data_IF_628549722026
#
_entry.id   IF_628549722026
#
_cell.length_a   1.000
_cell.length_b   1.000
_cell.length_c   1.000
_cell.angle_alpha   90.00
_cell.angle_beta   90.00
_cell.angle_gamma   90.00
#
_symmetry.space_group_name_H-M   'P 1'
#
loop_
_entity.id
_entity.type
_entity.pdbx_description
1 polymer ?
#
# COMPACT_ATOMS: atom_id res chain seq x y z
N UNK A 1 -7.11 -15.95 11.80
CA UNK A 1 -6.71 -15.62 10.49
C UNK A 1 -5.32 -15.78 10.45
N UNK A 2 -4.30 -15.68 10.59
CA UNK A 2 -2.75 -15.71 10.09
C UNK A 2 -2.66 -17.34 10.89
N UNK A 3 -3.17 -17.82 11.48
CA UNK A 3 -3.23 -19.11 12.11
C UNK A 3 -3.62 -20.00 11.10
N UNK A 4 -5.05 -19.67 10.55
CA UNK A 4 -5.61 -20.84 8.96
C UNK A 4 -4.76 -20.68 8.22
N UNK A 5 -4.05 -19.60 7.73
CA UNK A 5 -3.67 -19.27 6.61
C UNK A 5 -2.13 -20.46 6.81
N UNK A 6 -1.46 -20.83 8.03
CA UNK A 6 -0.60 -21.18 8.27
C UNK A 6 -0.68 -22.80 8.87
N UNK A 7 -2.01 -23.42 9.11
CA UNK A 7 -2.47 -24.38 9.24
C UNK A 7 -3.27 -25.01 7.93
N UNK A 8 -4.53 -24.46 7.00
CA UNK A 8 -5.17 -24.81 6.82
C UNK A 8 -6.26 -25.04 7.48
N UNK A 9 -7.45 -25.18 6.96
CA UNK A 9 -9.00 -25.46 7.84
C UNK A 9 -9.61 -24.63 8.33
N UNK A 10 -10.58 -25.13 9.00
CA UNK A 10 -11.68 -24.09 9.82
C UNK A 10 -10.96 -23.35 11.18
N UNK A 11 -11.64 -21.82 11.05
CA UNK A 11 -10.99 -21.03 12.00
C UNK A 11 -11.05 -21.77 14.10
N UNK A 12 -9.54 -21.98 14.63
CA UNK A 12 -9.66 -22.50 15.68
C UNK A 12 -10.48 -21.08 16.58
N UNK A 13 -11.53 -21.88 17.55
CA UNK A 13 -11.78 -21.09 19.01
C UNK A 13 -11.58 -21.39 20.19
N UNK A 14 -10.99 -20.75 21.11
CA UNK A 14 -11.06 -21.15 22.21
C UNK A 14 -11.90 -21.83 22.83
N UNK A 15 -11.48 -22.98 23.16
CA UNK A 15 -12.49 -23.85 23.83
C UNK A 15 -11.68 -24.93 24.54
N UNK A 16 -13.01 -26.38 24.48
CA UNK A 16 -12.10 -27.26 25.40
C UNK A 16 -11.33 -28.09 24.60
N UNK A 17 -11.40 -27.98 23.46
CA UNK A 17 -10.60 -28.64 22.18
C UNK A 17 -9.66 -27.90 21.57
N UNK A 18 -9.22 -26.48 21.92
CA UNK A 18 -8.62 -25.78 21.52
C UNK A 18 -7.94 -24.10 22.76
N UNK A 19 -7.08 -24.68 23.99
CA UNK A 19 -6.80 -24.21 24.93
C UNK A 19 -5.77 -23.97 24.79
N UNK A 20 -4.80 -24.14 24.47
CA UNK A 20 -3.59 -24.03 23.94
C UNK A 20 -3.30 -23.44 22.26
N UNK A 21 -2.66 -22.11 21.83
CA UNK A 21 -2.17 -21.90 20.65
C UNK A 21 -1.60 -23.06 19.95
N UNK A 22 -1.86 -22.82 18.75
CA UNK A 22 -0.98 -24.26 17.67
C UNK A 22 0.84 -23.35 17.71
N UNK A 23 1.64 -24.62 17.58
CA UNK A 23 3.14 -23.85 17.86
C UNK A 23 3.31 -23.22 16.24
N UNK A 24 2.03 -23.61 15.04
CA UNK A 24 2.31 -22.71 13.73
C UNK A 24 1.79 -21.08 13.94
N UNK A 25 1.57 -20.78 15.15
CA UNK A 25 0.86 -19.30 15.39
C UNK A 25 2.31 -18.41 15.24
N UNK A 26 2.33 -17.61 14.44
CA UNK A 26 3.34 -16.99 13.90
C UNK A 26 3.61 -15.90 14.95
N UNK A 27 2.38 -15.43 16.02
CA UNK A 27 2.30 -14.49 17.00
C UNK A 27 3.63 -15.30 18.12
N UNK A 28 3.17 -16.33 18.22
CA UNK A 28 3.70 -16.83 19.39
C UNK A 28 5.86 -16.74 19.72
N UNK A 29 6.38 -16.26 18.75
CA UNK A 29 7.91 -15.99 18.41
C UNK A 29 7.85 -14.56 18.96
N UNK A 30 7.23 -14.04 18.93
CA UNK A 30 7.43 -12.22 19.25
C UNK A 30 6.51 -12.23 20.59
N UNK A 31 5.47 -13.08 21.05
CA UNK A 31 4.60 -12.32 22.69
C UNK A 31 5.62 -12.88 23.31
N UNK A 32 5.77 -15.07 23.38
CA UNK A 32 6.16 -15.84 24.25
C UNK A 32 7.25 -15.23 25.12
N UNK A 33 8.73 -15.36 23.78
CA UNK A 33 9.86 -14.73 24.33
C UNK A 33 10.16 -13.52 25.03
N UNK A 34 8.77 -12.29 24.99
CA UNK A 34 9.17 -11.19 24.76
C UNK A 34 8.52 -11.07 26.56
N UNK A 35 7.46 -11.47 26.78
CA UNK A 35 7.03 -11.91 28.30
C UNK A 35 8.01 -12.80 29.22
N UNK A 36 8.56 -13.87 28.65
CA UNK A 36 9.96 -14.39 29.46
C UNK A 36 10.72 -13.98 29.75
N UNK A 37 11.20 -12.91 28.95
CA UNK A 37 12.42 -11.74 29.29
C UNK A 37 12.05 -10.94 30.11
N UNK A 38 10.68 -10.13 29.74
CA UNK A 38 10.38 -9.61 31.09
C UNK A 38 10.15 -10.19 31.94
N UNK A 39 9.11 -11.46 32.76
CA UNK A 39 9.46 -11.38 33.81
C UNK A 39 10.58 -12.11 34.37
N UNK A 40 11.38 -13.24 33.82
CA UNK A 40 12.76 -12.37 34.06
C UNK A 40 14.21 -11.63 34.48
N UNK A 41 14.16 -10.00 33.77
CA UNK A 41 14.17 -9.35 34.08
C UNK A 41 13.57 -8.49 35.52
N UNK A 42 12.09 -8.90 35.15
CA UNK A 42 11.42 -8.42 37.09
C UNK A 42 11.90 -9.28 38.17
N UNK A 43 12.26 -10.60 37.81
CA UNK A 43 12.46 -11.50 38.95
C UNK A 43 14.31 -11.30 38.68
N UNK A 44 15.17 -10.99 38.51
CA UNK A 44 16.53 -10.44 38.39
C UNK A 44 16.72 -11.79 38.51
N UNK A 45 16.75 -12.89 37.68
CA UNK A 45 17.42 -13.60 37.20
C UNK A 45 18.35 -13.76 35.74
N UNK A 46 17.14 -12.26 35.03
CA UNK A 46 18.03 -11.83 33.77
C UNK A 46 19.60 -11.70 33.57
N UNK A 47 20.25 -12.18 32.84
CA UNK A 47 22.16 -11.76 32.81
C UNK A 47 21.66 -10.39 31.79
N UNK A 48 20.74 -9.96 30.80
CA UNK A 48 21.20 -8.79 30.16
C UNK A 48 19.69 -8.18 30.44
N UNK A 49 19.72 -6.72 29.85
CA UNK A 49 18.40 -6.24 30.29
C UNK A 49 17.98 -5.54 28.96
N UNK A 50 17.01 -5.42 28.62
CA UNK A 50 15.72 -5.41 27.40
C UNK A 50 15.57 -3.73 27.65
N UNK A 51 16.01 -2.63 27.06
CA UNK A 51 15.48 -1.53 27.58
C UNK A 51 14.46 -1.28 26.54
N UNK A 52 13.91 -1.81 25.53
CA UNK A 52 12.76 -1.59 24.64
C UNK A 52 12.49 -2.74 23.92
N UNK A 53 11.23 -3.05 24.70
CA UNK A 53 10.60 -4.34 23.99
C UNK A 53 9.84 -4.35 22.77
N UNK A 54 9.71 -3.49 22.22
CA UNK A 54 8.88 -3.08 21.33
C UNK A 54 10.15 -3.26 20.02
N UNK A 55 11.15 -2.78 20.02
CA UNK A 55 12.48 -3.04 19.33
C UNK A 55 13.04 -4.65 19.44
N UNK A 56 12.90 -5.33 20.62
CA UNK A 56 13.21 -6.67 20.84
C UNK A 56 11.76 -7.60 20.32
N UNK A 57 10.89 -7.32 20.34
CA UNK A 57 9.98 -7.96 19.78
C UNK A 57 9.92 -7.84 18.25
N UNK A 58 9.93 -6.93 17.50
CA UNK A 58 10.66 -6.67 16.06
C UNK A 58 11.43 -7.69 15.90
N UNK A 59 13.17 -7.65 16.35
CA UNK A 59 13.81 -8.56 16.42
C UNK A 59 13.07 -10.12 16.50
N UNK A 60 12.43 -10.61 17.32
CA UNK A 60 11.80 -11.92 17.43
C UNK A 60 10.96 -12.07 15.88
N UNK A 61 10.02 -11.17 15.54
CA UNK A 61 9.40 -11.18 14.03
C UNK A 61 10.27 -11.46 12.68
N UNK A 62 11.93 -10.61 13.10
CA UNK A 62 12.82 -10.91 11.68
C UNK A 62 13.20 -11.75 11.30
N UNK A 63 13.08 -13.23 12.54
CA UNK A 63 13.15 -14.65 12.59
C UNK A 63 12.46 -15.19 11.92
N UNK A 64 11.23 -15.07 11.35
CA UNK A 64 10.22 -15.68 10.63
C UNK A 64 9.71 -15.24 9.02
N UNK A 65 10.29 -13.61 9.05
CA UNK A 65 10.08 -12.97 8.14
C UNK A 65 10.86 -12.25 7.68
N UNK A 66 12.49 -11.85 7.17
CA UNK A 66 13.17 -10.77 6.40
C UNK A 66 12.58 -9.83 6.16
N UNK A 67 11.19 -9.88 5.44
CA UNK A 67 10.45 -8.56 4.77
C UNK A 67 10.70 -7.57 6.00
N UNK A 68 10.12 -8.10 7.31
CA UNK A 68 9.87 -7.28 8.23
C UNK A 68 10.90 -6.32 8.90
N UNK A 69 12.50 -6.49 8.50
CA UNK A 69 13.16 -5.59 8.79
C UNK A 69 13.57 -4.63 7.63
N UNK A 70 12.98 -5.03 6.59
CA UNK A 70 13.77 -3.89 5.04
C UNK A 70 12.32 -2.98 5.68
N UNK A 71 11.13 -3.39 5.55
CA UNK A 71 10.27 -2.66 5.48
C UNK A 71 9.89 -1.82 7.22
N UNK A 72 10.63 -1.90 8.10
CA UNK A 72 10.77 -1.22 9.32
C UNK A 72 11.69 0.08 9.31
N UNK A 73 12.76 -0.23 8.78
CA UNK A 73 13.74 1.11 8.28
C UNK A 73 12.28 2.04 7.19
N UNK A 74 11.78 1.54 5.84
CA UNK A 74 10.89 2.30 5.55
C UNK A 74 9.70 2.51 6.60
N UNK A 75 9.09 2.54 7.01
CA UNK A 75 7.95 2.77 8.31
C UNK A 75 8.66 3.75 8.99
N UNK A 76 9.83 3.59 9.65
CA UNK A 76 10.26 4.81 10.41
C UNK A 76 9.95 6.22 9.63
N UNK A 77 10.72 5.87 8.21
CA UNK A 77 10.83 6.85 7.32
C UNK A 77 9.49 7.47 6.97
N UNK A 78 8.57 6.63 6.66
CA UNK A 78 7.32 7.05 6.04
C UNK A 78 6.56 8.19 7.74
N UNK A 79 6.85 7.39 8.65
CA UNK A 79 6.20 8.30 9.59
C UNK A 79 6.40 9.45 10.44
N UNK A 80 7.76 9.52 9.73
CA UNK A 80 8.19 10.97 9.92
C UNK A 80 7.31 11.94 9.31
N UNK A 81 7.54 11.81 7.47
CA UNK A 81 6.55 12.11 6.77
C UNK A 81 5.32 11.87 6.01
N UNK A 82 3.90 11.82 6.83
CA UNK A 82 2.96 11.16 6.32
C UNK A 82 2.55 11.72 4.88
N UNK A 83 2.39 10.89 4.36
CA UNK A 83 1.31 11.65 2.83
C UNK A 83 -0.05 11.13 3.10
N UNK A 84 -0.39 11.74 1.86
CA UNK A 84 -1.75 10.97 1.39
C UNK A 84 -1.63 10.26 0.74
N UNK A 85 -2.35 8.99 0.81
CA UNK A 85 -2.50 8.15 -0.19
C UNK A 85 -3.96 7.79 -1.04
N UNK A 86 -4.19 8.47 -1.88
CA UNK A 86 -5.68 7.71 -2.63
C UNK A 86 -5.63 6.56 -2.94
N UNK A 87 -7.28 5.96 -2.52
CA UNK A 87 -7.33 4.22 -2.69
C UNK A 87 -8.54 4.08 -3.69
N UNK A 88 -8.42 3.98 -4.80
CA UNK A 88 -9.59 4.41 -5.67
C UNK A 88 -10.76 3.50 -5.98
N UNK A 89 -10.66 2.69 -5.44
CA UNK A 89 -11.73 1.12 -5.38
C UNK A 89 -12.13 1.41 -3.95
N UNK A 90 -12.57 2.57 -3.55
CA UNK A 90 -12.87 2.64 -1.81
C UNK A 90 -14.44 1.60 -1.44
N UNK A 91 -14.85 1.39 -2.35
CA UNK A 91 -16.28 0.26 -2.16
C UNK A 91 -15.52 -0.94 -2.06
N UNK A 92 -14.70 -1.36 -2.37
CA UNK A 92 -14.49 -2.93 -1.94
C UNK A 92 -13.64 -3.15 -0.91
N UNK A 93 -13.76 -4.61 -0.32
CA UNK A 93 -14.12 -4.57 1.08
C UNK A 93 -12.21 -4.78 1.42
N UNK A 94 -11.65 -5.46 0.53
CA UNK A 94 -10.25 -5.67 0.35
C UNK A 94 -9.64 -4.50 0.50
N UNK A 95 -9.91 -3.60 -0.39
CA UNK A 95 -8.92 -1.99 0.04
C UNK A 95 -9.61 -1.38 0.62
N UNK A 96 -10.90 -1.43 1.29
CA UNK A 96 -11.27 -0.66 2.39
C UNK A 96 -10.18 -1.41 4.08
N UNK A 97 -10.73 -2.25 3.53
CA UNK A 97 -9.41 -3.19 5.04
C UNK A 97 -7.68 -2.68 4.99
N UNK A 98 -7.51 -2.54 3.38
CA UNK A 98 -5.71 -2.10 3.24
C UNK A 98 -5.77 -0.71 3.66
N UNK A 99 -6.39 0.23 3.33
CA UNK A 99 -6.91 1.67 3.77
C UNK A 99 -7.09 1.76 5.24
N UNK A 100 -7.78 1.38 5.86
CA UNK A 100 -8.15 1.08 7.71
C UNK A 100 -6.52 0.19 8.26
N UNK A 101 -5.88 -0.88 7.80
CA UNK A 101 -4.85 -0.87 8.48
C UNK A 101 -3.81 -0.34 7.87
N UNK A 102 -3.72 0.80 6.87
CA UNK A 102 -2.60 1.63 6.74
C UNK A 102 -2.82 3.08 7.41
N UNK A 103 -4.07 3.26 7.62
CA UNK A 103 -4.38 4.11 9.08
C UNK A 103 -3.41 3.59 10.38
N UNK A 104 -4.69 3.02 10.85
CA UNK A 104 -3.81 2.28 12.03
C UNK A 104 -2.73 1.89 12.29
N UNK A 105 -1.73 1.75 11.01
CA UNK A 105 -0.28 1.13 10.98
C UNK A 105 0.49 2.80 10.82
N UNK A 106 -0.02 3.87 11.36
CA UNK A 106 0.37 5.53 11.45
C UNK A 106 0.70 5.65 9.89
N UNK A 107 1.25 5.19 8.81
CA UNK A 107 1.77 4.99 7.93
C UNK A 107 1.61 6.28 6.60
N UNK A 108 0.72 7.18 6.88
CA UNK A 108 -0.08 7.71 5.97
C UNK A 108 -1.33 8.24 6.04
N UNK A 109 -1.94 9.53 5.17
CA UNK A 109 -3.37 9.88 5.63
C UNK A 109 -4.19 8.92 4.15
N UNK A 110 -4.85 8.17 4.28
CA UNK A 110 -5.87 7.39 3.28
C UNK A 110 -7.05 8.31 2.74
N UNK A 111 -7.16 8.21 1.45
CA UNK A 111 -8.53 9.03 0.90
C UNK A 111 -8.93 7.57 0.62
N UNK A 112 -10.31 7.43 0.40
CA UNK A 112 -10.94 6.19 -0.30
C UNK A 112 -11.87 7.21 -1.57
N UNK A 113 -11.52 6.76 -2.38
CA UNK A 113 -12.69 7.18 -3.93
C UNK A 113 -13.86 6.42 -4.01
N UNK A 114 -15.00 6.74 -3.50
CA UNK A 114 -16.79 5.74 -3.50
C UNK A 114 -17.81 6.45 -3.30
N UNK A 115 -18.92 6.46 -3.29
CA UNK A 115 -19.94 6.38 -2.61
C UNK A 115 -20.36 6.20 -0.92
N UNK A 116 -20.43 7.49 -0.59
CA UNK A 116 -19.95 7.28 0.82
C UNK A 116 -20.98 6.30 1.80
N UNK A 117 -22.52 5.95 0.88
CA UNK A 117 -23.23 4.70 1.68
C UNK A 117 -22.58 3.71 1.26
N UNK A 118 -22.65 3.31 0.57
CA UNK A 118 -21.90 2.01 -0.29
C UNK A 118 -20.51 2.11 0.83
N UNK A 119 -19.58 2.72 0.80
CA UNK A 119 -18.25 2.16 1.90
C UNK A 119 -19.05 2.66 3.58
N UNK A 120 -19.89 3.07 3.62
CA UNK A 120 -20.46 3.20 5.33
C UNK A 120 -21.34 1.80 5.20
N UNK A 121 -21.65 1.00 4.25
CA UNK A 121 -22.32 -0.20 4.35
C UNK A 121 -21.09 -1.26 4.87
N UNK A 122 -20.06 -0.96 3.90
CA UNK A 122 -19.42 -2.28 3.68
C UNK A 122 -18.14 -2.34 5.12
N UNK A 123 -18.29 -0.80 5.54
CA UNK A 123 -17.59 -0.54 7.27
C UNK A 123 -18.07 -1.71 7.98
N UNK A 124 -19.81 -1.18 7.89
CA UNK A 124 -20.64 -2.23 9.19
C UNK A 124 -20.88 -3.70 8.52
N UNK A 125 -20.71 -4.24 7.58
CA UNK A 125 -20.07 -5.71 7.09
C UNK A 125 -18.86 -6.12 7.64
N UNK A 126 -17.93 -5.29 7.35
CA UNK A 126 -16.53 -5.97 8.39
C UNK A 126 -16.51 -5.94 9.93
N UNK A 127 -17.48 -5.11 10.32
CA UNK A 127 -17.83 -5.03 11.96
C UNK A 127 -16.92 -4.09 12.37
N UNK A 128 -16.07 -3.03 11.63
CA UNK A 128 -15.27 -2.06 12.15
C UNK A 128 -16.73 -0.49 12.85
N UNK A 129 -16.00 -0.36 13.69
CA UNK A 129 -16.56 0.80 14.54
C UNK A 129 -17.16 1.92 14.20
N UNK A 130 -18.30 2.59 14.72
CA UNK A 130 -18.66 4.07 13.74
C UNK A 130 -18.10 5.01 13.91
N UNK A 131 -16.65 5.15 14.45
CA UNK A 131 -15.52 5.97 14.15
C UNK A 131 -14.27 5.80 13.57
N UNK A 132 -15.35 5.78 12.19
CA UNK A 132 -14.66 5.61 10.85
C UNK A 132 -14.09 7.15 10.57
N UNK A 133 -12.76 7.99 10.81
CA UNK A 133 -12.38 8.77 10.09
C UNK A 133 -11.83 8.65 9.40
N UNK A 134 -11.77 8.32 7.83
CA UNK A 134 -11.45 8.35 6.69
C UNK A 134 -11.84 9.53 5.52
N UNK A 135 -11.00 10.48 5.15
CA UNK A 135 -11.88 10.73 4.28
C UNK A 135 -12.78 9.72 2.85
N UNK A 136 -13.66 10.14 3.05
CA UNK A 136 -14.69 9.51 1.84
C UNK A 136 -14.78 10.78 0.58
N UNK A 137 -14.51 10.27 -0.98
CA UNK A 137 -14.48 11.35 -2.02
C UNK A 137 -15.26 10.76 -2.98
N UNK A 138 -16.63 11.46 -2.98
CA UNK A 138 -17.10 10.88 -4.45
C UNK A 138 -16.86 11.89 -5.63
N UNK A 139 -16.51 11.06 -7.14
CA UNK A 139 -15.97 11.65 -8.11
C UNK A 139 -17.14 12.31 -8.25
N UNK A 140 -18.46 11.91 -8.24
CA UNK A 140 -20.07 12.83 -8.65
C UNK A 140 -20.64 13.96 -8.18
N UNK A 141 -19.55 14.23 -6.83
CA UNK A 141 -20.59 15.35 -6.04
C UNK A 141 -19.79 16.32 -5.14
N UNK A 142 -18.17 16.19 -5.77
CA UNK A 142 -17.26 16.73 -5.72
C UNK A 142 -16.97 18.29 -6.65
N UNK A 143 -16.50 19.34 -5.78
CA UNK A 143 -16.38 20.45 -5.74
C UNK A 143 -14.72 20.71 -7.08
N UNK A 144 -14.14 19.81 -6.71
CA UNK A 144 -13.24 19.75 -7.78
C UNK A 144 -13.08 18.71 -9.34
N UNK A 145 -14.45 18.43 -9.52
CA UNK A 145 -14.65 17.67 -10.69
C UNK A 145 -14.34 18.55 -11.78
N UNK A 146 -14.52 19.97 -11.57
CA UNK A 146 -14.26 20.80 -12.74
C UNK A 146 -13.29 21.09 -12.95
N UNK A 147 -12.18 21.10 -12.20
CA UNK A 147 -10.94 21.27 -12.02
C UNK A 147 -9.62 20.09 -12.51
N UNK A 148 -10.69 18.93 -12.48
CA UNK A 148 -9.76 17.67 -12.95
C UNK A 148 -10.68 17.43 -14.56
N UNK A 149 -11.70 17.79 -15.02
CA UNK A 149 -12.51 17.77 -16.34
C UNK A 149 -10.95 18.57 -17.18
N UNK A 150 -11.13 19.98 -16.52
CA UNK A 150 -10.23 20.79 -17.55
C UNK A 150 -8.78 20.51 -17.50
N UNK A 151 -8.13 19.41 -16.48
CA UNK A 151 -6.92 19.01 -16.37
C UNK A 151 -7.02 18.32 -17.55
N UNK A 152 -7.85 17.25 -17.31
CA UNK A 152 -7.77 16.08 -18.12
C UNK A 152 -8.17 16.50 -19.83
N UNK A 153 -8.73 17.67 -19.77
CA UNK A 153 -9.41 18.01 -21.39
C UNK A 153 -8.09 18.81 -22.12
N UNK A 154 -7.16 19.63 -21.25
CA UNK A 154 -6.00 20.62 -21.13
C UNK A 154 -4.73 19.50 -21.75
N UNK A 155 -5.15 18.11 -21.56
CA UNK A 155 -4.02 17.14 -22.06
C UNK A 155 -4.58 16.32 -23.29
N UNK A 156 -5.67 16.41 -22.93
CA UNK A 156 -6.11 15.50 -23.93
C UNK A 156 -6.60 15.76 -25.05
N UNK A 157 -7.33 16.84 -25.29
CA UNK A 157 -7.58 17.69 -26.65
C UNK A 157 -6.73 17.68 -27.85
N UNK A 158 -5.72 17.84 -27.89
CA UNK A 158 -4.54 17.94 -28.71
C UNK A 158 -4.07 16.49 -28.83
N UNK A 159 -3.88 15.31 -28.28
CA UNK A 159 -3.38 13.95 -28.10
C UNK A 159 -4.21 13.01 -29.04
N UNK A 160 -5.77 13.37 -28.52
CA UNK A 160 -6.33 12.14 -28.27
C UNK A 160 -8.04 12.80 -29.43
N UNK A 161 -8.11 13.97 -29.57
CA UNK A 161 -9.59 14.94 -30.11
C UNK A 161 -10.54 14.90 -29.26
N UNK A 162 -9.93 14.41 -27.54
CA UNK A 162 -10.65 14.30 -26.72
C UNK A 162 -12.01 15.75 -26.80
N UNK A 163 -13.43 15.95 -26.70
CA UNK A 163 -13.99 17.22 -26.16
C UNK A 163 -14.43 17.02 -24.86
N UNK A 164 -14.44 18.05 -23.96
CA UNK A 164 -14.78 18.67 -22.77
C UNK A 164 -15.66 17.85 -22.05
N UNK A 165 -16.87 17.74 -22.71
CA UNK A 165 -17.75 16.95 -22.07
C UNK A 165 -17.76 15.91 -22.05
N UNK A 166 -16.63 15.13 -22.71
CA UNK A 166 -16.64 13.58 -22.61
C UNK A 166 -15.27 13.23 -21.35
N UNK A 167 -13.91 14.47 -21.32
CA UNK A 167 -13.18 14.49 -20.38
C UNK A 167 -14.20 14.45 -18.85
N UNK A 168 -15.00 15.43 -18.35
CA UNK A 168 -16.04 15.49 -17.68
C UNK A 168 -16.73 14.61 -17.56
N UNK A 169 -17.07 13.64 -18.07
CA UNK A 169 -17.95 12.77 -18.34
C UNK A 169 -16.89 11.25 -17.94
N UNK A 170 -15.49 11.36 -17.79
CA UNK A 170 -14.81 10.50 -17.92
C UNK A 170 -13.97 10.43 -16.31
N UNK A 171 -14.04 11.92 -16.23
CA UNK A 171 -13.68 11.89 -14.50
C UNK A 171 -14.76 11.84 -13.74
N UNK A 172 -16.05 12.40 -13.77
CA UNK A 172 -17.01 11.34 -13.03
C UNK A 172 -17.65 10.09 -12.97
N UNK A 173 -17.00 9.69 -13.81
CA UNK A 173 -17.51 8.06 -14.17
C UNK A 173 -16.96 6.89 -13.90
N UNK A 174 -15.08 7.03 -13.82
CA UNK A 174 -13.99 6.53 -13.40
C UNK A 174 -12.81 6.99 -12.20
N UNK A 175 -13.40 6.16 -11.38
CA UNK A 175 -12.74 6.32 -10.39
C UNK A 175 -11.12 6.41 -10.35
N UNK A 176 -10.41 5.61 -11.04
CA UNK A 176 -9.11 5.73 -11.37
C UNK A 176 -8.70 6.71 -12.31
N UNK A 177 -9.19 7.30 -12.61
CA UNK A 177 -9.23 8.71 -13.83
C UNK A 177 -9.11 9.33 -12.68
N UNK A 178 -9.97 9.54 -11.72
CA UNK A 178 -10.52 10.16 -10.75
C UNK A 178 -9.12 10.56 -9.37
N UNK A 179 -8.44 9.33 -8.94
CA UNK A 179 -7.71 9.06 -8.23
C UNK A 179 -6.22 9.77 -9.00
N UNK A 180 -6.10 8.96 -10.27
CA UNK A 180 -5.07 9.96 -10.78
C UNK A 180 -4.68 11.43 -11.08
N UNK A 181 -6.28 11.70 -11.12
CA UNK A 181 -6.41 13.60 -11.29
C UNK A 181 -5.87 13.96 -9.44
N UNK A 182 -5.99 13.34 -8.73
CA UNK A 182 -5.89 13.80 -6.98
C UNK A 182 -4.39 13.93 -7.56
N UNK A 183 -4.03 12.89 -7.95
CA UNK A 183 -1.80 12.85 -7.68
C UNK A 183 -1.65 14.04 -8.78
N UNK A 184 -2.28 14.02 -9.52
CA UNK A 184 -1.41 14.58 -10.78
C UNK A 184 -1.65 16.63 -10.48
N UNK A 185 -2.86 16.69 -10.15
CA UNK A 185 -3.09 17.89 -9.47
C UNK A 185 -2.88 18.26 -8.07
N UNK A 186 -2.26 17.30 -7.04
CA UNK A 186 -1.14 17.64 -6.08
C UNK A 186 -2.15 17.86 -4.66
N UNK A 187 -4.01 16.71 -5.32
CA UNK A 187 -4.41 16.91 -3.83
C UNK A 187 -4.06 15.13 -3.06
N UNK A 188 -3.55 14.23 -3.67
CA UNK A 188 -2.85 13.16 -2.98
C UNK A 188 -1.28 13.45 -3.75
N UNK A 189 -0.20 12.56 -2.96
CA UNK A 189 0.91 12.38 -3.09
C UNK A 189 0.91 10.98 -4.20
N UNK A 190 0.09 10.16 -3.68
CA UNK A 190 0.12 8.60 -3.89
C UNK A 190 -1.43 7.89 -4.59
N UNK A 191 -1.65 7.07 -5.66
CA UNK A 191 -2.85 6.32 -5.15
C UNK A 191 -2.60 4.93 -5.31
N UNK A 192 -3.49 4.08 -4.91
CA UNK A 192 -3.27 2.24 -4.94
C UNK A 192 -5.21 2.32 -5.50
N UNK A 193 -4.73 1.04 -6.23
CA UNK A 193 -5.98 0.94 -7.61
C UNK A 193 -5.56 -0.68 -8.01
N UNK A 194 -6.35 -1.19 -9.19
CA UNK A 194 -6.03 -2.97 -9.69
C UNK A 194 -7.00 -3.45 -8.95
N UNK A 195 -7.45 -3.46 -7.74
CA UNK A 195 -8.29 -4.38 -6.99
C UNK A 195 -9.04 -5.27 -7.52
N UNK A 196 -10.45 -4.47 -8.20
CA UNK A 196 -11.15 -4.51 -9.34
C UNK A 196 -11.60 -4.69 -10.06
N UNK A 197 -10.16 -4.08 -11.58
CA UNK A 197 -10.24 -4.20 -12.82
C UNK A 197 -8.85 -5.03 -13.14
N UNK A 198 -8.57 -4.71 -14.14
CA UNK A 198 -7.29 -5.60 -15.02
C UNK A 198 -6.75 -4.78 -14.83
N UNK A 199 -5.31 -5.40 -14.65
CA UNK A 199 -4.10 -3.83 -14.58
C UNK A 199 -4.03 -3.18 -15.91
N UNK A 200 -3.75 -4.08 -16.94
CA UNK A 200 -3.86 -3.32 -18.29
C UNK A 200 -5.01 -1.89 -18.68
N UNK A 201 -6.41 -2.35 -17.90
CA UNK A 201 -7.30 -1.14 -18.06
C UNK A 201 -6.88 -0.16 -17.17
N UNK A 202 -6.03 -0.19 -15.84
CA UNK A 202 -5.99 0.53 -15.01
C UNK A 202 -5.21 1.36 -15.42
N UNK A 203 -3.74 0.92 -15.97
CA UNK A 203 -2.68 1.47 -16.22
C UNK A 203 -3.01 2.01 -17.78
N UNK A 204 -3.75 2.26 -18.41
CA UNK A 204 -4.22 3.12 -19.52
C UNK A 204 -4.98 4.15 -19.25
N UNK A 205 -5.65 4.03 -18.10
CA UNK A 205 -6.32 5.13 -17.46
C UNK A 205 -5.44 6.18 -17.12
N UNK A 206 -4.59 5.27 -16.37
CA UNK A 206 -3.63 6.18 -15.40
C UNK A 206 -2.91 7.03 -15.88
N UNK A 207 -2.23 6.44 -17.37
CA UNK A 207 -0.82 6.94 -18.43
C UNK A 207 -2.02 8.10 -19.29
N UNK A 208 -3.78 8.27 -19.68
CA UNK A 208 -3.83 9.14 -20.01
C UNK A 208 -4.40 10.70 -19.45
N UNK A 209 -3.85 10.29 -17.83
CA UNK A 209 -3.72 11.52 -16.71
C UNK A 209 -2.94 12.14 -16.16
N UNK A 210 -1.91 10.99 -16.19
CA UNK A 210 -0.16 11.06 -15.38
C UNK A 210 0.66 10.96 -16.18
N UNK A 211 1.71 12.36 -16.49
CA UNK A 211 2.87 12.14 -16.79
C UNK A 211 3.87 11.25 -16.23
N UNK A 212 5.28 10.23 -16.95
CA UNK A 212 6.45 10.52 -16.34
C UNK A 212 6.74 12.12 -16.15
N UNK A 213 8.27 12.32 -15.50
CA UNK A 213 8.97 13.35 -15.37
C UNK A 213 9.76 13.19 -16.05
N UNK A 214 10.14 14.82 -16.95
CA UNK A 214 10.68 15.06 -18.10
C UNK A 214 11.82 14.29 -17.98
N UNK A 215 12.10 13.63 -18.78
CA UNK A 215 13.29 12.84 -19.62
C UNK A 215 13.54 11.03 -18.12
N UNK A 216 11.94 10.90 -17.76
CA UNK A 216 12.35 10.13 -17.13
C UNK A 216 11.12 9.37 -17.87
N UNK A 217 11.02 7.60 -17.66
CA UNK A 217 10.12 6.79 -18.59
C UNK A 217 9.44 5.85 -17.07
N UNK A 218 8.27 5.42 -17.48
CA UNK A 218 7.41 4.72 -16.76
C UNK A 218 7.45 3.15 -16.72
N UNK A 219 8.06 2.63 -15.45
CA UNK A 219 8.54 1.59 -15.35
C UNK A 219 7.86 0.41 -14.19
N UNK A 220 7.54 -0.67 -14.33
CA UNK A 220 7.49 -1.56 -13.04
C UNK A 220 8.72 -1.87 -12.25
N UNK A 221 8.37 -1.81 -10.88
CA UNK A 221 9.64 -1.80 -9.94
C UNK A 221 8.77 -2.54 -8.65
N UNK A 222 9.58 -3.90 -8.96
CA UNK A 222 8.99 -5.37 -7.77
C UNK A 222 10.21 -5.16 -6.51
N UNK A 223 9.73 -5.28 -5.64
CA UNK A 223 10.81 -5.99 -4.65
C UNK A 223 10.47 -7.25 -4.44
N UNK A 224 11.55 -8.29 -4.57
CA UNK A 224 11.51 -9.80 -3.88
C UNK A 224 12.16 -9.87 -3.04
N UNK A 225 11.60 -10.23 -1.87
CA UNK A 225 12.72 -11.14 -0.64
C UNK A 225 12.31 -12.37 -0.56
N UNK A 226 13.53 -12.67 -0.55
CA UNK A 226 13.04 -14.78 0.00
C UNK A 226 14.64 -14.98 0.89
N UNK A 227 14.54 -15.59 1.44
CA UNK A 227 15.28 -16.07 2.54
C UNK A 227 16.42 -15.22 2.66
N UNK A 228 16.59 -13.78 3.13
CA UNK A 228 16.99 -12.49 3.11
C UNK A 228 18.00 -12.34 2.25
N UNK A 229 17.47 -12.65 0.92
CA UNK A 229 18.01 -11.77 -0.37
C UNK A 229 17.17 -10.99 -0.97
N UNK A 230 17.25 -9.83 -1.15
CA UNK A 230 16.33 -9.02 -1.60
C UNK A 230 16.90 -8.45 -2.94
N UNK A 231 15.83 -8.73 -3.90
CA UNK A 231 16.09 -8.17 -5.12
C UNK A 231 14.84 -7.46 -6.03
N UNK A 232 15.37 -6.47 -6.56
CA UNK A 232 14.43 -5.50 -7.36
C UNK A 232 14.69 -6.17 -8.83
N UNK A 233 13.43 -6.06 -9.28
CA UNK A 233 13.37 -6.18 -10.86
C UNK A 233 12.28 -5.36 -11.31
N UNK A 234 13.01 -4.97 -12.48
CA UNK A 234 12.42 -3.78 -13.42
C UNK A 234 12.61 -4.04 -15.06
N UNK A 235 11.57 -3.68 -15.73
CA UNK A 235 10.13 -3.91 -15.74
C UNK A 235 9.48 -5.10 -15.97
N UNK A 236 8.52 -4.95 -15.07
CA UNK A 236 7.66 -6.11 -14.21
C UNK A 236 6.45 -6.26 -15.38
N UNK A 237 6.39 -5.18 -15.89
CA UNK A 237 4.61 -5.00 -16.39
C UNK A 237 4.03 -3.55 -17.26
N UNK A 238 5.26 -2.99 -17.66
CA UNK A 238 4.85 -1.50 -18.58
C UNK A 238 5.56 -1.52 -19.63
N UNK A 239 6.55 -1.71 -20.12
CA UNK A 239 7.45 -1.86 -21.30
C UNK A 239 7.39 -3.42 -21.71
N UNK A 240 6.83 -3.78 -22.61
CA UNK A 240 7.12 -5.16 -22.79
C UNK A 240 8.41 -5.75 -23.44
N UNK A 241 8.78 -4.76 -24.57
CA UNK A 241 10.13 -5.28 -25.44
C UNK A 241 10.96 -3.18 -25.16
N UNK A 242 11.87 -3.40 -23.97
CA UNK A 242 12.79 -2.07 -23.59
C UNK A 242 13.69 -2.07 -24.60
N UNK A 243 13.98 -0.95 -25.39
CA UNK A 243 15.38 -0.88 -25.93
C UNK A 243 16.57 -0.66 -25.30
N UNK A 244 17.60 -0.46 -25.32
CA UNK A 244 18.70 -0.15 -24.60
C UNK A 244 18.82 1.08 -24.04
N UNK A 245 18.37 2.27 -24.43
CA UNK A 245 18.29 3.35 -23.78
C UNK A 245 17.26 2.66 -22.83
N UNK A 246 15.86 2.81 -23.12
CA UNK A 246 15.33 2.17 -22.12
C UNK A 246 15.48 1.50 -20.65
N UNK A 247 16.21 0.56 -21.01
CA UNK A 247 17.24 -0.42 -20.09
C UNK A 247 17.77 0.59 -19.11
N UNK A 248 18.73 1.10 -19.63
CA UNK A 248 19.84 2.17 -19.19
C UNK A 248 19.02 2.91 -18.34
N UNK A 249 17.82 3.67 -19.01
CA UNK A 249 17.09 4.98 -17.99
C UNK A 249 16.27 4.43 -16.54
N UNK A 250 15.50 3.05 -16.92
CA UNK A 250 15.22 1.96 -16.13
C UNK A 250 16.10 1.44 -14.72
N UNK A 251 17.40 1.45 -15.53
CA UNK A 251 19.07 0.81 -14.40
C UNK A 251 18.98 2.64 -13.59
N UNK A 252 19.36 3.45 -14.31
CA UNK A 252 19.39 4.83 -13.26
C UNK A 252 18.10 4.88 -12.58
N UNK A 253 17.10 4.70 -13.03
CA UNK A 253 15.86 5.49 -12.08
C UNK A 253 15.23 4.19 -10.49
N UNK A 254 15.46 2.90 -11.40
CA UNK A 254 15.45 1.77 -10.57
C UNK A 254 16.53 2.01 -9.22
N UNK A 255 17.83 2.04 -9.49
CA UNK A 255 18.73 2.20 -8.58
C UNK A 255 18.56 3.66 -7.28
N UNK A 256 17.89 4.67 -7.99
CA UNK A 256 17.55 5.72 -6.76
C UNK A 256 16.51 5.24 -5.93
N UNK A 257 15.63 4.66 -6.51
CA UNK A 257 14.50 3.35 -5.19
C UNK A 257 15.26 2.64 -4.86
N UNK A 258 16.32 2.05 -5.17
CA UNK A 258 16.84 0.79 -4.42
C UNK A 258 17.79 1.71 -3.12
N UNK A 259 17.83 2.90 -3.30
CA UNK A 259 18.83 3.74 -2.60
C UNK A 259 18.00 4.21 -1.13
N UNK A 260 16.67 4.32 -1.74
CA UNK A 260 16.14 5.16 -0.55
C UNK A 260 15.75 3.73 0.35
N UNK A 261 15.29 2.62 -0.27
CA UNK A 261 15.59 1.08 0.96
C UNK A 261 17.11 1.00 1.82
N UNK A 262 17.53 1.96 1.52
CA UNK A 262 18.95 1.73 2.39
C UNK A 262 20.10 0.49 1.72
N UNK A 263 19.73 -0.17 0.39
CA UNK A 263 20.80 -1.21 -0.11
C UNK A 263 21.29 -0.09 -1.39
N UNK A 264 22.47 -0.48 -1.45
CA UNK A 264 23.55 -0.38 -2.63
C UNK A 264 22.81 -0.92 -3.69
N UNK A 265 22.75 -0.27 -4.40
CA UNK A 265 22.42 -0.96 -5.57
C UNK A 265 23.17 -1.92 -6.90
N UNK A 266 23.38 -2.51 -7.38
CA UNK A 266 23.96 -3.52 -8.19
C UNK A 266 23.38 -4.11 -9.37
N UNK A 267 23.65 -3.41 -10.63
CA UNK A 267 23.02 -3.49 -11.97
C UNK A 267 23.63 -4.87 -12.64
#
# INVERSE_FOLDING_TARGET
>A
DEVVAAMGGERPHYGKDYIIPSTFDPRLISVIPAAVAKAAIETGVARIKIDNFEIYRDQLKQRLDPTVTIMQGINTYIKKKPKKVVFADGEDENMLKAAIAFKNSKLGIPILVGKEDKVKEQIKKIGYSENFDIEIVNSKDSLKREKYAQYVFKKLQREQGMLERDCDRLVKNDRVVWASCMVACGDADAMVTGNTRRYSSSLEKIIKVVDPRPGEIMFGLNLLVNRGKTIFICDTSVIEYPDANQLADMAISASRVVKLFGFDPKV
#
